data_IF_110234357572
#
_entry.id   IF_110234357572
#
_cell.length_a   1.000
_cell.length_b   1.000
_cell.length_c   1.000
_cell.angle_alpha   90.00
_cell.angle_beta   90.00
_cell.angle_gamma   90.00
#
_symmetry.space_group_name_H-M   'P 1'
#
loop_
_entity.id
_entity.type
_entity.pdbx_description
1 polymer ?
#
# COMPACT_ATOMS: atom_id res chain seq x y z
N UNK A 1 -31.98 -2.35 22.59
CA UNK A 1 -31.94 -2.55 21.34
C UNK A 1 -30.34 -2.36 20.93
N UNK A 2 -29.40 -2.88 21.26
CA UNK A 2 -28.22 -2.57 21.87
C UNK A 2 -28.11 -2.43 19.84
N UNK A 3 -27.50 -1.12 19.67
CA UNK A 3 -26.33 -0.37 18.60
C UNK A 3 -24.99 -1.29 18.53
N UNK A 4 -25.04 -2.37 17.81
CA UNK A 4 -23.70 -3.06 17.55
C UNK A 4 -23.35 -1.84 16.66
N UNK A 5 -21.97 -0.98 16.46
CA UNK A 5 -21.43 -0.15 16.23
C UNK A 5 -20.26 -0.84 15.60
N UNK A 6 -20.48 -1.81 14.44
CA UNK A 6 -19.53 -1.98 14.08
C UNK A 6 -18.17 -1.41 13.94
N UNK A 7 -17.49 -1.61 14.83
CA UNK A 7 -16.11 -0.87 14.31
C UNK A 7 -15.86 -0.76 12.92
N UNK A 8 -15.65 0.11 12.27
CA UNK A 8 -15.23 0.60 11.20
C UNK A 8 -13.91 -0.25 10.53
N UNK A 9 -14.05 -1.33 9.81
CA UNK A 9 -12.70 -2.09 9.40
C UNK A 9 -11.84 -1.44 8.51
N UNK A 10 -10.64 -0.90 9.17
CA UNK A 10 -9.64 -0.53 8.51
C UNK A 10 -9.13 -1.04 7.07
N UNK A 11 -9.67 -0.37 5.88
CA UNK A 11 -9.69 -0.82 4.47
C UNK A 11 -8.81 0.01 4.06
N UNK A 12 -7.93 -0.64 3.05
CA UNK A 12 -6.92 0.15 1.75
C UNK A 12 -7.88 0.52 1.52
N UNK A 13 -7.73 2.37 1.49
CA UNK A 13 -8.25 3.46 0.11
C UNK A 13 -9.80 3.05 0.35
N UNK A 14 -10.59 2.32 2.04
CA UNK A 14 -12.27 2.33 1.70
C UNK A 14 -12.71 2.74 3.49
N UNK A 15 -12.39 3.02 3.97
CA UNK A 15 -12.73 3.99 5.25
C UNK A 15 -13.07 5.24 5.71
N UNK A 16 -12.42 5.68 4.72
CA UNK A 16 -12.47 7.41 4.51
C UNK A 16 -13.73 7.41 3.38
N UNK A 17 -13.95 6.91 2.31
CA UNK A 17 -15.38 6.84 1.71
C UNK A 17 -16.67 6.75 2.60
N UNK A 18 -16.85 6.60 3.43
CA UNK A 18 -17.97 6.47 4.42
C UNK A 18 -17.75 7.61 4.93
N UNK A 19 -17.25 8.36 4.84
CA UNK A 19 -17.26 10.14 5.15
C UNK A 19 -17.87 11.25 3.69
N UNK A 20 -17.71 10.58 3.08
CA UNK A 20 -17.66 11.43 1.72
C UNK A 20 -19.33 12.28 2.19
N UNK A 21 -20.45 11.24 2.36
CA UNK A 21 -21.93 11.64 1.92
C UNK A 21 -21.52 12.76 3.24
N UNK A 22 -21.41 12.61 4.43
CA UNK A 22 -21.61 13.43 5.65
C UNK A 22 -20.81 15.02 5.12
N UNK A 23 -19.38 14.45 4.51
CA UNK A 23 -18.84 16.01 4.61
C UNK A 23 -19.78 16.86 3.17
N UNK A 24 -20.07 16.26 2.42
CA UNK A 24 -20.58 16.89 1.44
C UNK A 24 -21.93 17.09 2.10
N UNK A 25 -23.21 16.25 2.77
CA UNK A 25 -23.93 17.47 3.55
C UNK A 25 -23.84 18.19 4.44
N UNK A 26 -22.79 18.41 5.03
CA UNK A 26 -22.33 19.64 6.29
C UNK A 26 -22.75 21.24 5.56
N UNK A 27 -22.36 21.14 4.54
CA UNK A 27 -22.37 22.67 4.00
C UNK A 27 -24.02 23.09 2.94
N UNK A 28 -24.76 22.23 3.23
CA UNK A 28 -26.19 22.04 2.69
C UNK A 28 -25.89 22.30 0.85
N UNK A 29 -24.46 22.17 0.12
CA UNK A 29 -23.97 22.73 -1.17
C UNK A 29 -23.79 21.22 -1.65
N UNK A 30 -24.99 20.55 -2.60
CA UNK A 30 -24.75 19.42 -3.68
C UNK A 30 -23.88 20.48 -4.75
N UNK A 31 -23.35 20.53 -5.03
CA UNK A 31 -22.16 21.56 -5.97
C UNK A 31 -21.07 21.53 -5.80
N UNK A 32 -20.63 21.20 -4.37
CA UNK A 32 -19.42 21.99 -3.92
C UNK A 32 -17.64 21.23 -4.81
N UNK A 33 -17.17 21.47 -4.17
CA UNK A 33 -15.21 20.85 -4.87
C UNK A 33 -14.63 19.43 -4.46
N UNK A 34 -15.79 19.39 -3.43
CA UNK A 34 -15.49 17.81 -3.04
C UNK A 34 -16.63 16.78 -4.18
N UNK A 35 -18.15 17.50 -4.46
CA UNK A 35 -18.97 16.70 -4.84
C UNK A 35 -18.33 16.40 -6.40
N UNK A 36 -17.62 18.12 -6.79
CA UNK A 36 -17.21 17.08 -8.37
C UNK A 36 -15.60 16.72 -8.44
N UNK A 37 -14.73 16.55 -7.10
CA UNK A 37 -14.38 15.65 -6.68
C UNK A 37 -14.41 13.92 -7.32
N UNK A 38 -15.55 13.78 -6.16
CA UNK A 38 -16.29 12.26 -5.77
C UNK A 38 -16.81 12.11 -7.93
N UNK A 39 -17.52 13.27 -8.27
CA UNK A 39 -17.66 13.06 -9.59
C UNK A 39 -16.80 12.24 -10.97
N UNK A 40 -15.71 13.05 -10.30
CA UNK A 40 -14.20 12.82 -11.21
C UNK A 40 -13.91 11.25 -10.86
N UNK A 41 -13.88 11.16 -9.28
CA UNK A 41 -13.39 9.70 -9.09
C UNK A 41 -14.33 8.77 -9.43
N UNK A 42 -15.96 8.59 -9.92
CA UNK A 42 -16.70 8.17 -10.08
C UNK A 42 -16.78 7.84 -11.38
N UNK A 43 -16.36 9.08 -12.57
CA UNK A 43 -16.23 8.72 -13.90
C UNK A 43 -15.37 8.05 -14.05
N UNK A 44 -13.68 7.69 -13.33
CA UNK A 44 -13.02 7.18 -13.64
C UNK A 44 -12.53 5.84 -13.54
N UNK A 45 -14.03 5.61 -12.31
CA UNK A 45 -14.25 4.00 -12.20
C UNK A 45 -15.33 3.42 -13.31
N UNK A 46 -15.83 4.37 -13.09
CA UNK A 46 -17.07 3.86 -14.52
C UNK A 46 -16.22 3.65 -15.84
N UNK A 47 -15.43 4.68 -16.64
CA UNK A 47 -14.79 4.37 -17.21
C UNK A 47 -13.05 3.66 -17.59
N UNK A 48 -13.14 2.70 -16.25
CA UNK A 48 -12.15 2.11 -16.22
C UNK A 48 -12.22 0.09 -16.86
N UNK A 49 -11.50 -0.33 -17.69
CA UNK A 49 -11.05 -1.73 -18.01
C UNK A 49 -11.81 -1.42 -19.17
N UNK A 50 -11.67 -2.98 -20.07
CA UNK A 50 -11.85 -3.40 -21.61
C UNK A 50 -13.13 -3.13 -21.63
N UNK A 51 -14.25 -3.03 -20.84
CA UNK A 51 -15.78 -2.50 -21.16
C UNK A 51 -16.10 -1.14 -20.33
N UNK A 52 -15.13 -0.35 -20.26
CA UNK A 52 -15.42 1.10 -19.36
C UNK A 52 -16.69 1.74 -20.28
N UNK A 53 -17.26 1.91 -19.16
CA UNK A 53 -18.78 2.36 -20.28
C UNK A 53 -19.03 4.28 -20.04
N UNK A 54 -17.31 5.04 -19.58
CA UNK A 54 -17.73 6.54 -19.72
C UNK A 54 -16.28 6.32 -20.86
N UNK A 55 -16.83 7.77 -21.64
CA UNK A 55 -15.72 7.94 -22.56
C UNK A 55 -14.40 8.58 -22.04
N UNK A 56 -13.46 8.19 -22.39
CA UNK A 56 -12.26 9.21 -21.75
C UNK A 56 -11.86 10.16 -21.29
N UNK A 57 -12.51 10.96 -22.30
CA UNK A 57 -12.87 12.63 -22.65
C UNK A 57 -13.56 13.24 -21.76
N UNK A 58 -14.72 12.53 -20.97
CA UNK A 58 -15.09 12.54 -19.77
C UNK A 58 -14.97 12.58 -18.39
N UNK A 59 -13.84 11.74 -18.51
CA UNK A 59 -13.07 11.60 -17.43
C UNK A 59 -11.95 13.14 -16.96
N UNK A 60 -11.51 13.08 -18.17
CA UNK A 60 -10.56 14.15 -17.92
C UNK A 60 -11.26 15.45 -17.82
N UNK A 61 -12.15 15.70 -18.30
CA UNK A 61 -13.20 16.73 -17.80
C UNK A 61 -13.42 16.93 -16.72
N UNK A 62 -13.85 16.08 -16.48
CA UNK A 62 -14.55 16.08 -14.82
C UNK A 62 -13.10 16.20 -13.95
N UNK A 63 -12.22 15.09 -13.79
CA UNK A 63 -10.87 15.21 -13.48
C UNK A 63 -10.32 17.09 -13.34
N UNK A 64 -10.65 17.27 -14.67
CA UNK A 64 -9.94 18.78 -14.61
C UNK A 64 -10.78 19.85 -13.88
N UNK A 65 -12.05 20.07 -13.62
CA UNK A 65 -13.13 20.68 -13.46
C UNK A 65 -12.45 20.38 -11.88
N UNK A 66 -12.87 19.13 -11.08
CA UNK A 66 -12.50 18.84 -9.91
C UNK A 66 -11.04 20.04 -9.51
N UNK A 67 -10.30 19.52 -9.79
CA UNK A 67 -8.44 20.23 -10.09
C UNK A 67 -9.08 21.76 -9.71
N UNK A 68 -9.55 22.28 -10.36
CA UNK A 68 -10.05 23.47 -10.46
C UNK A 68 -10.73 23.83 -9.46
N UNK A 69 -11.88 23.25 -8.97
CA UNK A 69 -12.62 23.78 -7.69
C UNK A 69 -12.04 23.49 -6.42
N UNK A 70 -11.16 22.81 -6.29
CA UNK A 70 -10.32 22.44 -5.28
C UNK A 70 -8.88 23.31 -5.39
N UNK A 71 -8.06 23.65 -6.20
CA UNK A 71 -7.39 24.75 -6.03
C UNK A 71 -7.94 26.29 -5.97
N UNK A 72 -9.18 26.11 -5.53
CA UNK A 72 -9.50 27.42 -4.80
C UNK A 72 -9.92 27.57 -4.11
N UNK A 73 -9.84 26.61 -2.93
CA UNK A 73 -10.34 26.20 -1.29
C UNK A 73 -9.07 26.10 -0.92
N UNK A 74 -8.12 25.69 -1.40
CA UNK A 74 -6.23 25.73 -0.88
C UNK A 74 -6.03 26.56 0.14
N UNK A 75 -5.89 27.55 -0.80
CA UNK A 75 -5.53 28.97 0.28
C UNK A 75 -6.57 29.16 1.37
N UNK A 76 -7.64 28.40 1.83
CA UNK A 76 -8.10 28.49 2.52
C UNK A 76 -8.47 27.67 3.44
N UNK A 77 -7.78 26.42 3.27
CA UNK A 77 -7.36 25.16 3.95
C UNK A 77 -7.15 25.48 5.69
N UNK A 78 -6.83 26.66 6.34
CA UNK A 78 -6.27 26.78 7.30
C UNK A 78 -7.39 27.70 8.01
N UNK A 79 -8.57 28.35 7.24
CA UNK A 79 -9.63 29.09 7.67
C UNK A 79 -10.40 28.31 8.78
N UNK A 80 -10.55 27.08 8.31
CA UNK A 80 -11.75 26.22 9.26
C UNK A 80 -11.64 24.41 9.52
N UNK A 81 -11.58 24.44 10.45
CA UNK A 81 -11.16 22.70 10.13
C UNK A 81 -12.42 22.00 9.52
N UNK A 82 -13.72 22.47 9.27
CA UNK A 82 -15.01 21.78 8.44
C UNK A 82 -14.37 21.86 6.88
N UNK A 83 -13.53 22.74 6.64
CA UNK A 83 -13.12 22.90 5.48
C UNK A 83 -11.60 22.28 4.98
N UNK A 84 -11.36 21.76 5.79
CA UNK A 84 -10.07 20.77 5.95
C UNK A 84 -10.30 19.20 5.69
N UNK A 85 -11.32 19.07 6.20
CA UNK A 85 -11.42 17.87 5.82
C UNK A 85 -12.66 17.57 4.33
N UNK A 86 -12.96 18.71 3.67
CA UNK A 86 -14.13 18.83 2.86
C UNK A 86 -12.52 18.97 1.64
N UNK A 87 -11.53 19.69 1.42
CA UNK A 87 -10.33 19.64 1.15
C UNK A 87 -9.47 18.22 0.79
N UNK A 88 -9.29 17.48 2.18
CA UNK A 88 -8.34 16.60 2.46
C UNK A 88 -8.98 15.67 1.63
N UNK A 89 -10.53 15.28 1.84
CA UNK A 89 -10.99 14.22 1.15
C UNK A 89 -11.29 14.35 -0.96
N UNK A 90 -11.60 15.65 -1.24
CA UNK A 90 -11.39 16.09 -2.27
C UNK A 90 -10.16 15.68 -3.03
N UNK A 91 -9.12 16.09 -2.52
CA UNK A 91 -7.79 15.58 -3.00
C UNK A 91 -7.26 14.26 -2.81
N UNK A 92 -7.87 13.50 -2.14
CA UNK A 92 -7.72 11.68 -1.79
C UNK A 92 -8.33 11.35 -3.40
N UNK A 93 -9.95 12.11 -3.61
CA UNK A 93 -10.69 11.34 -4.58
C UNK A 93 -9.77 12.04 -6.01
N UNK A 94 -8.98 13.06 -5.86
CA UNK A 94 -8.46 13.26 -6.92
C UNK A 94 -7.40 12.40 -7.63
N UNK A 95 -6.50 11.86 -6.21
CA UNK A 95 -5.31 11.23 -6.30
C UNK A 95 -5.86 9.66 -6.93
N UNK A 96 -7.42 9.11 -6.66
CA UNK A 96 -7.91 7.72 -6.72
C UNK A 96 -8.33 7.84 -8.18
N UNK A 97 -8.25 9.13 -8.43
CA UNK A 97 -8.92 9.31 -9.93
C UNK A 97 -7.65 9.04 -11.29
N UNK A 98 -6.51 9.73 -10.81
CA UNK A 98 -5.39 9.79 -11.00
C UNK A 98 -4.96 8.49 -11.40
N UNK A 99 -4.89 7.76 -9.93
CA UNK A 99 -4.34 6.50 -9.75
C UNK A 99 -5.01 5.25 -10.83
N UNK A 100 -6.39 5.59 -11.10
CA UNK A 100 -7.22 4.79 -12.16
C UNK A 100 -7.31 5.22 -13.45
N UNK A 101 -6.84 6.43 -13.67
CA UNK A 101 -6.76 6.64 -14.93
C UNK A 101 -5.45 7.95 -15.34
N UNK A 102 -4.29 7.69 -15.08
CA UNK A 102 -2.99 8.34 -15.35
C UNK A 102 -3.18 8.77 -16.05
N UNK A 103 -3.10 10.57 -15.74
CA UNK A 103 -3.03 11.69 -16.87
C UNK A 103 -1.35 12.05 -17.09
N UNK A 104 -0.47 11.81 -16.41
CA UNK A 104 0.27 11.47 -16.66
C UNK A 104 1.55 10.73 -15.52
N UNK A 105 2.73 10.69 -16.36
CA UNK A 105 3.50 9.70 -15.54
C UNK A 105 3.77 10.16 -13.89
N UNK A 106 3.99 11.61 -13.66
CA UNK A 106 3.84 11.76 -12.51
C UNK A 106 3.02 12.89 -12.08
N UNK A 107 2.04 12.73 -12.26
CA UNK A 107 0.45 13.31 -11.38
C UNK A 107 0.20 12.60 -10.11
N UNK A 108 0.30 11.76 -10.08
CA UNK A 108 0.23 10.55 -9.02
C UNK A 108 0.86 11.13 -8.12
N UNK A 109 2.14 11.17 -7.97
CA UNK A 109 3.37 11.46 -7.13
C UNK A 109 3.34 13.19 -6.91
N UNK A 110 2.64 13.79 -7.38
CA UNK A 110 2.42 15.45 -7.31
C UNK A 110 1.16 15.04 -6.86
N UNK A 111 0.00 14.72 -6.52
CA UNK A 111 -0.93 14.41 -5.71
C UNK A 111 -0.80 13.72 -4.14
N UNK A 112 -0.20 12.50 -4.21
CA UNK A 112 0.62 11.78 -3.02
C UNK A 112 1.50 13.12 -2.14
N UNK A 113 2.41 13.67 -2.87
CA UNK A 113 3.21 15.22 -1.93
C UNK A 113 2.27 15.49 -1.69
N UNK A 114 1.04 16.52 -2.36
CA UNK A 114 0.37 17.36 -2.04
C UNK A 114 -0.50 17.25 -0.88
N UNK A 115 -0.66 15.66 -0.44
CA UNK A 115 -1.44 15.07 0.49
C UNK A 115 -0.58 14.94 1.60
N UNK A 116 0.14 14.90 1.48
CA UNK A 116 1.51 14.87 2.44
C UNK A 116 1.87 16.15 3.30
N UNK A 117 2.32 16.73 1.99
CA UNK A 117 1.92 18.51 2.88
C UNK A 117 0.75 18.96 3.17
N UNK A 118 -0.59 18.41 3.21
CA UNK A 118 -1.37 18.96 4.09
C UNK A 118 -1.66 18.45 5.15
N UNK A 119 -1.40 17.00 5.32
CA UNK A 119 -1.47 16.34 6.64
C UNK A 119 -0.61 17.08 7.47
N UNK A 120 0.75 17.50 7.27
CA UNK A 120 1.88 17.99 8.13
C UNK A 120 1.72 19.50 8.71
N UNK A 121 0.26 20.03 7.94
CA UNK A 121 -0.30 21.23 8.64
C UNK A 121 -0.88 21.16 9.52
N UNK A 122 -1.20 20.09 10.21
CA UNK A 122 -1.68 19.82 11.68
C UNK A 122 -0.90 18.83 12.37
N UNK A 123 -1.26 18.94 13.67
CA UNK A 123 -0.04 18.05 14.32
C UNK A 123 -0.82 16.70 14.77
N UNK A 124 -0.14 15.76 14.90
CA UNK A 124 -0.81 14.36 14.85
C UNK A 124 -1.68 14.18 15.13
N UNK A 125 -1.93 14.26 16.80
CA UNK A 125 -3.25 14.22 17.97
C UNK A 125 -4.39 15.27 17.07
N UNK A 126 -4.32 15.78 15.79
CA UNK A 126 -5.60 16.50 15.20
C UNK A 126 -6.31 14.53 14.57
N UNK A 127 -5.87 14.30 14.37
CA UNK A 127 -5.94 13.09 13.93
C UNK A 127 -6.29 11.68 14.90
N UNK A 128 -6.65 12.08 16.10
CA UNK A 128 -6.46 10.81 16.85
C UNK A 128 -8.27 10.06 16.72
N UNK A 129 -9.09 11.15 16.55
CA UNK A 129 -10.96 10.63 16.48
C UNK A 129 -11.66 11.33 15.24
N UNK A 130 -12.47 10.78 15.35
CA UNK A 130 -13.45 11.62 14.01
C UNK A 130 -13.19 11.44 12.74
N UNK A 131 -13.84 12.51 11.73
CA UNK A 131 -13.38 12.44 10.48
C UNK A 131 -11.87 12.67 9.96
N UNK A 132 -11.22 13.30 10.70
CA UNK A 132 -9.69 13.49 10.66
C UNK A 132 -9.35 12.43 10.60
N UNK A 133 -9.39 11.39 11.73
CA UNK A 133 -8.75 10.04 11.89
C UNK A 133 -8.96 8.62 10.56
N UNK A 134 -10.48 8.84 10.20
CA UNK A 134 -10.82 8.29 9.22
C UNK A 134 -10.06 8.88 8.16
N UNK A 135 -9.54 9.44 7.36
CA UNK A 135 -9.16 10.22 6.72
C UNK A 135 -8.04 9.82 6.76
N UNK A 136 -6.97 10.10 7.36
CA UNK A 136 -5.69 9.67 8.14
C UNK A 136 -5.21 8.52 8.09
N UNK A 137 -5.94 7.36 8.76
CA UNK A 137 -6.28 5.72 8.58
C UNK A 137 -6.30 4.97 6.91
N UNK A 138 -7.44 5.93 6.55
CA UNK A 138 -8.17 5.43 5.08
C UNK A 138 -6.61 5.78 4.19
N UNK A 139 -6.05 6.51 4.42
CA UNK A 139 -4.60 7.20 3.50
C UNK A 139 -3.41 6.83 3.05
N UNK A 140 -2.97 6.64 5.15
CA UNK A 140 -1.98 5.93 5.11
C UNK A 140 -1.32 4.87 4.82
N UNK A 141 -1.93 3.56 4.15
CA UNK A 141 -1.25 3.04 3.69
C UNK A 141 -0.50 3.34 2.15
N UNK A 142 -1.67 4.13 1.87
CA UNK A 142 -0.94 4.27 -0.04
C UNK A 142 0.52 5.51 0.38
N UNK A 143 0.26 6.31 1.12
CA UNK A 143 1.27 7.49 1.27
C UNK A 143 2.36 6.71 1.37
N UNK A 144 2.37 4.95 2.79
CA UNK A 144 3.61 4.66 2.77
C UNK A 144 4.12 3.88 1.46
N UNK A 145 3.15 2.82 0.59
CA UNK A 145 3.77 2.60 -0.39
C UNK A 145 4.20 2.93 -1.54
N UNK A 146 3.83 4.57 -1.36
CA UNK A 146 4.11 5.94 -2.52
C UNK A 146 5.78 6.10 -1.79
N UNK A 147 6.12 5.83 -0.91
CA UNK A 147 7.47 6.47 -0.03
C UNK A 147 7.92 4.81 -0.23
N UNK A 148 7.79 3.58 -0.82
CA UNK A 148 8.24 2.73 -1.10
C UNK A 148 8.48 2.74 -2.28
N UNK A 149 7.72 3.22 -3.66
CA UNK A 149 7.85 3.38 -4.86
C UNK A 149 8.63 4.54 -5.16
N UNK A 150 8.94 5.29 -4.50
CA UNK A 150 9.64 6.69 -5.04
C UNK A 150 11.32 6.26 -4.08
N UNK A 151 11.54 5.13 -3.49
CA UNK A 151 12.64 4.76 -2.75
C UNK A 151 12.87 6.49 -1.63
N UNK A 152 11.85 6.91 -0.84
CA UNK A 152 11.80 7.96 0.00
C UNK A 152 11.97 7.91 1.22
N UNK A 153 12.12 8.62 2.14
CA UNK A 153 11.70 8.48 3.43
C UNK A 153 10.37 9.13 3.96
N UNK A 154 9.67 8.79 5.04
CA UNK A 154 7.87 9.39 4.88
C UNK A 154 7.97 10.20 6.46
N UNK A 155 7.44 11.00 6.47
CA UNK A 155 7.19 11.83 7.67
C UNK A 155 6.50 10.87 8.75
N UNK A 156 5.66 9.93 8.12
CA UNK A 156 4.83 8.83 8.93
C UNK A 156 5.97 8.00 9.81
N UNK A 157 6.99 7.97 9.42
CA UNK A 157 8.22 7.13 10.01
C UNK A 157 8.07 7.71 11.35
N UNK A 158 8.45 8.93 11.93
CA UNK A 158 8.59 9.28 13.23
C UNK A 158 7.50 9.20 14.26
N UNK A 159 7.96 9.32 15.56
CA UNK A 159 7.11 8.54 16.93
C UNK A 159 5.98 8.54 16.57
N UNK A 160 6.06 9.76 16.72
CA UNK A 160 4.68 10.37 16.95
C UNK A 160 3.96 10.46 16.14
N UNK A 161 4.01 10.29 14.89
CA UNK A 161 3.04 9.75 13.67
C UNK A 161 2.61 8.70 13.57
N UNK A 162 3.02 7.85 14.59
CA UNK A 162 2.76 6.11 14.80
C UNK A 162 2.09 6.17 15.91
N UNK A 163 1.89 7.17 16.70
CA UNK A 163 1.18 6.74 18.27
C UNK A 163 -0.04 7.60 18.55
N UNK A 164 0.40 8.94 18.06
CA UNK A 164 -0.25 9.86 18.59
C UNK A 164 -2.08 10.23 17.95
N UNK A 165 -2.30 9.59 16.26
CA UNK A 165 -3.18 9.89 15.53
C UNK A 165 -3.99 8.16 16.15
N UNK A 166 -3.41 7.54 16.90
CA UNK A 166 -3.95 6.41 17.56
C UNK A 166 -4.26 6.62 19.27
N UNK A 167 -4.07 7.66 19.61
CA UNK A 167 -4.24 7.85 21.05
C UNK A 167 -5.59 7.29 21.85
N UNK A 168 -6.35 7.11 21.62
CA UNK A 168 -7.37 6.65 22.02
C UNK A 168 -8.01 5.67 21.20
N UNK A 169 -7.75 4.84 20.36
CA UNK A 169 -7.98 3.88 19.14
C UNK A 169 -7.50 2.72 19.03
N UNK A 170 -8.02 1.43 19.44
CA UNK A 170 -6.93 -0.06 18.77
C UNK A 170 -6.97 0.17 17.75
N UNK A 171 -5.45 0.02 17.42
CA UNK A 171 -4.87 -0.07 15.66
C UNK A 171 -5.39 -1.29 15.33
N UNK A 172 -5.82 -1.15 14.40
CA UNK A 172 -6.10 -2.60 13.43
C UNK A 172 -4.69 -3.42 12.64
N UNK A 173 -4.08 -4.40 12.66
CA UNK A 173 -3.21 -4.82 12.69
C UNK A 173 -2.67 -4.44 10.58
N UNK A 174 -3.62 -4.16 10.26
CA UNK A 174 -2.52 -3.32 8.65
C UNK A 174 -1.89 -2.15 9.41
N UNK A 175 -2.28 -1.21 10.12
CA UNK A 175 -1.80 -0.09 10.47
C UNK A 175 -0.94 -0.35 11.27
N UNK A 176 -0.71 -1.31 12.38
CA UNK A 176 0.41 -1.51 13.18
C UNK A 176 1.49 -2.10 12.10
N UNK A 177 1.45 -3.04 11.01
CA UNK A 177 2.19 -3.03 10.02
C UNK A 177 2.82 -2.43 9.57
N UNK A 178 1.94 -1.09 9.36
CA UNK A 178 2.47 -0.01 8.79
C UNK A 178 3.48 0.97 9.57
N UNK A 179 3.20 0.76 10.96
CA UNK A 179 4.45 1.13 11.41
C UNK A 179 5.84 0.86 11.63
N UNK A 180 5.60 -0.33 11.38
CA UNK A 180 7.15 -1.10 11.45
C UNK A 180 7.71 -0.98 9.85
N UNK A 181 6.72 -0.85 8.58
CA UNK A 181 7.55 -0.86 7.53
C UNK A 181 7.90 0.53 7.13
N UNK A 182 7.10 1.67 7.48
CA UNK A 182 7.63 2.67 7.77
C UNK A 182 8.97 3.10 7.44
N UNK A 183 10.09 2.29 8.24
CA UNK A 183 11.21 2.77 8.46
C UNK A 183 12.11 1.87 7.24
N UNK A 184 11.64 1.04 6.26
CA UNK A 184 12.35 0.32 5.72
C UNK A 184 12.19 1.50 4.35
N UNK A 185 11.32 2.61 4.01
CA UNK A 185 12.14 3.60 2.65
C UNK A 185 12.71 4.38 2.94
N UNK A 186 13.22 5.00 4.36
CA UNK A 186 14.78 5.38 4.54
C UNK A 186 15.72 4.81 4.55
N UNK A 187 15.61 3.68 4.53
CA UNK A 187 16.94 2.64 4.36
C UNK A 187 17.37 2.46 3.12
N UNK A 188 16.36 2.34 2.10
CA UNK A 188 16.75 2.50 0.63
C UNK A 188 16.87 3.85 0.14
N UNK A 189 16.36 4.87 1.11
CA UNK A 189 16.74 6.58 0.57
C UNK A 189 18.43 6.80 0.42
N UNK A 190 18.61 6.59 1.54
CA UNK A 190 20.05 6.05 2.40
C UNK A 190 21.14 5.28 1.17
N UNK A 191 20.55 4.51 0.81
CA UNK A 191 21.41 3.45 -0.55
C UNK A 191 21.33 4.31 -1.52
N UNK A 192 20.23 5.34 -2.20
CA UNK A 192 19.89 5.60 -3.28
C UNK A 192 20.74 7.01 -3.28
N UNK A 193 21.42 7.99 -2.40
CA UNK A 193 22.20 9.00 -2.04
C UNK A 193 23.45 8.76 -1.92
N UNK A 194 24.20 7.42 -1.64
CA UNK A 194 25.30 7.48 -1.01
C UNK A 194 25.79 7.02 -1.93
N UNK A 195 27.35 7.42 -2.92
CA UNK A 195 28.17 6.22 -3.73
C UNK A 195 29.27 5.92 -3.34
N UNK A 196 28.27 5.05 -2.30
CA UNK A 196 29.19 3.67 -1.23
C UNK A 196 30.64 3.21 -1.79
N UNK A 197 31.89 3.57 -1.86
CA UNK A 197 32.75 2.87 -2.50
C UNK A 197 33.37 1.91 -1.31
N UNK A 198 33.46 2.24 -0.32
CA UNK A 198 33.80 1.48 0.91
C UNK A 198 32.56 0.66 1.54
N UNK A 199 31.74 0.22 1.07
CA UNK A 199 30.54 -1.29 1.69
C UNK A 199 30.20 -0.54 2.60
N UNK A 200 30.32 0.62 3.49
CA UNK A 200 29.90 1.23 4.96
C UNK A 200 28.44 0.82 4.94
N UNK A 201 28.29 2.07 3.95
CA UNK A 201 26.33 2.41 3.75
C UNK A 201 25.32 1.23 3.65
N UNK A 202 26.54 0.33 2.96
CA UNK A 202 26.01 -1.63 2.52
C UNK A 202 25.72 -2.08 3.50
N UNK A 203 26.80 -2.01 4.47
CA UNK A 203 26.97 -2.76 5.68
C UNK A 203 25.70 -2.25 6.85
N UNK A 204 25.50 -1.05 6.64
CA UNK A 204 24.86 -0.61 7.77
C UNK A 204 23.15 -0.77 6.93
N UNK A 205 23.05 -0.41 5.51
CA UNK A 205 21.66 -0.86 4.66
C UNK A 205 21.23 -2.57 5.10
N UNK A 206 22.26 -3.13 5.21
CA UNK A 206 22.02 -4.91 5.48
C UNK A 206 21.38 -4.87 7.16
N UNK A 207 22.21 -4.35 7.89
CA UNK A 207 21.83 -4.22 9.79
C UNK A 207 20.54 -3.88 9.48
N UNK A 208 20.34 -2.81 9.53
CA UNK A 208 18.71 -2.11 9.29
C UNK A 208 17.72 -2.69 8.64
N UNK A 209 18.50 -3.77 7.51
CA UNK A 209 17.15 -4.39 7.04
C UNK A 209 16.62 -6.06 7.78
N UNK A 210 17.59 -6.11 8.19
CA UNK A 210 18.15 -7.23 9.14
C UNK A 210 16.56 -7.09 10.34
N UNK A 211 17.30 -5.69 10.92
CA UNK A 211 16.54 -5.44 12.22
C UNK A 211 14.73 -5.12 11.63
N UNK A 212 14.69 -4.51 10.60
CA UNK A 212 13.63 -4.39 9.50
C UNK A 212 12.72 -5.71 9.62
N UNK A 213 13.00 -7.10 9.06
CA UNK A 213 12.46 -8.12 9.04
C UNK A 213 12.37 -8.69 9.94
N UNK A 214 13.28 -8.74 11.51
CA UNK A 214 12.76 -9.17 12.85
C UNK A 214 11.85 -8.45 13.63
N UNK A 215 11.58 -6.78 12.90
CA UNK A 215 10.50 -6.51 13.21
C UNK A 215 8.87 -6.91 12.66
N UNK A 216 9.18 -7.25 11.49
CA UNK A 216 7.99 -7.56 10.96
C UNK A 216 7.52 -9.21 11.36
N UNK A 217 8.75 -9.89 11.41
CA UNK A 217 8.61 -11.39 11.98
C UNK A 217 7.65 -11.60 13.98
N UNK A 218 8.09 -10.53 14.14
CA UNK A 218 7.62 -10.31 15.62
C UNK A 218 6.30 -9.33 15.71
N UNK A 219 5.49 -8.77 14.60
CA UNK A 219 4.84 -8.30 14.56
C UNK A 219 4.01 -9.43 13.60
N UNK A 220 3.93 -10.09 13.32
CA UNK A 220 3.17 -11.01 12.97
C UNK A 220 2.64 -12.32 13.89
N UNK A 221 3.89 -12.77 14.38
CA UNK A 221 3.71 -13.83 15.47
C UNK A 221 2.98 -12.80 16.71
N UNK A 222 3.07 -11.75 17.11
CA UNK A 222 2.38 -10.94 18.11
C UNK A 222 1.09 -10.70 17.57
N UNK A 223 0.21 -10.70 16.10
CA UNK A 223 -0.61 -10.26 15.66
C UNK A 223 -1.62 -11.70 16.15
N UNK A 224 -0.94 -13.21 15.31
CA UNK A 224 -1.13 -14.56 15.43
C UNK A 224 -1.59 -14.85 16.70
N UNK A 225 -0.93 -14.36 17.50
CA UNK A 225 -1.50 -14.87 19.06
C UNK A 225 -2.43 -13.73 19.70
N UNK A 226 -3.07 -12.62 19.33
CA UNK A 226 -3.95 -11.71 19.60
C UNK A 226 -5.48 -12.04 19.22
N UNK A 227 -4.99 -12.45 17.42
CA UNK A 227 -6.27 -11.98 16.63
C UNK A 227 -7.00 -13.46 16.59
N UNK A 228 -6.54 -14.97 17.16
CA UNK A 228 -6.87 -15.90 16.89
C UNK A 228 -7.10 -16.68 15.55
N UNK A 229 -8.02 -15.97 14.25
CA UNK A 229 -7.99 -16.17 13.02
C UNK A 229 -7.11 -15.13 12.18
N UNK A 230 -5.79 -15.20 12.21
CA UNK A 230 -4.39 -14.70 11.24
C UNK A 230 -4.13 -15.56 10.39
N UNK A 231 -4.71 -16.74 10.13
CA UNK A 231 -4.09 -17.70 9.28
C UNK A 231 -4.75 -17.97 8.30
N UNK A 232 -4.32 -17.75 6.71
CA UNK A 232 -4.98 -18.09 5.58
C UNK A 232 -5.64 -19.74 5.53
N UNK A 233 -6.38 -20.03 5.29
CA UNK A 233 -6.88 -21.15 5.18
C UNK A 233 -6.78 -21.29 3.43
N UNK A 234 -6.12 -22.73 3.25
CA UNK A 234 -5.87 -23.19 1.93
C UNK A 234 -6.82 -23.61 1.05
N UNK A 235 -7.40 -23.45 0.05
CA UNK A 235 -8.56 -23.72 -0.59
C UNK A 235 -7.57 -24.66 -1.92
N UNK A 236 -7.24 -25.90 -1.80
CA UNK A 236 -6.59 -26.38 -3.83
C UNK A 236 -7.94 -26.86 -3.98
N UNK A 237 -7.46 -25.93 -5.52
CA UNK A 237 -8.65 -26.47 -6.98
C UNK A 237 -7.43 -26.78 -7.86
N UNK A 238 -8.41 -26.72 -9.22
CA UNK A 238 -7.18 -27.66 -10.36
C UNK A 238 -6.71 -26.04 -10.71
N UNK A 239 -7.00 -25.30 -10.36
CA UNK A 239 -6.00 -24.30 -11.11
C UNK A 239 -4.30 -23.70 -9.79
N UNK A 240 -4.76 -24.45 -8.26
CA UNK A 240 -3.84 -24.13 -7.77
C UNK A 240 -4.21 -24.12 -6.41
N UNK A 241 -3.15 -23.73 -5.55
CA UNK A 241 -3.49 -23.43 -4.36
C UNK A 241 -3.87 -21.93 -4.46
N UNK A 242 -5.18 -21.90 -3.74
CA UNK A 242 -5.95 -20.20 -3.24
C UNK A 242 -6.01 -20.28 -1.61
N UNK A 243 -6.21 -19.03 -0.98
CA UNK A 243 -6.23 -18.97 0.40
C UNK A 243 -7.49 -18.32 0.04
N UNK A 244 -7.85 -18.62 1.42
CA UNK A 244 -9.30 -18.09 1.94
C UNK A 244 -8.72 -17.22 3.21
N UNK A 245 -9.33 -16.01 3.08
CA UNK A 245 -9.18 -14.66 4.82
C UNK A 245 -10.51 -15.17 5.26
N UNK A 246 -10.63 -14.96 6.73
CA UNK A 246 -11.51 -14.57 7.54
C UNK A 246 -12.07 -12.67 7.26
N UNK A 247 -11.05 -11.79 6.73
CA UNK A 247 -11.77 -10.49 6.11
C UNK A 247 -10.35 -9.96 5.13
N UNK A 248 -10.87 -8.78 4.61
CA UNK A 248 -9.75 -8.25 3.81
C UNK A 248 -8.87 -7.62 4.35
N UNK A 249 -9.29 -6.94 5.65
CA UNK A 249 -7.88 -6.43 6.79
C UNK A 249 -6.88 -7.37 7.06
N UNK A 250 -7.63 -8.85 7.24
CA UNK A 250 -6.33 -10.09 7.06
C UNK A 250 -5.48 -10.21 6.29
N UNK A 251 -6.05 -10.69 4.89
CA UNK A 251 -5.78 -10.69 3.71
C UNK A 251 -4.48 -9.58 3.01
N UNK A 252 -4.95 -8.43 3.43
CA UNK A 252 -4.26 -6.70 3.42
C UNK A 252 -2.57 -6.86 3.87
N UNK A 253 -2.67 -7.44 5.13
CA UNK A 253 -1.97 -7.32 5.96
C UNK A 253 -0.83 -8.64 5.84
N UNK A 254 -1.59 -9.84 5.71
CA UNK A 254 -0.30 -10.70 5.41
C UNK A 254 0.02 -10.62 3.95
N UNK A 255 -0.48 -10.28 3.07
CA UNK A 255 0.17 -9.93 1.85
C UNK A 255 1.10 -8.48 1.60
N UNK A 256 0.85 -7.67 2.33
CA UNK A 256 1.84 -6.55 2.83
C UNK A 256 2.92 -7.17 3.60
N UNK A 257 2.41 -7.67 4.71
CA UNK A 257 4.21 -8.18 5.37
C UNK A 257 4.70 -9.17 4.78
N UNK A 258 4.64 -10.40 3.58
CA UNK A 258 5.27 -11.04 3.14
C UNK A 258 6.10 -10.17 1.51
N UNK A 259 4.98 -9.09 1.40
CA UNK A 259 5.94 -8.24 0.07
C UNK A 259 6.87 -7.64 0.54
N UNK A 260 7.07 -6.93 2.06
CA UNK A 260 7.54 -5.78 2.98
C UNK A 260 9.26 -6.64 3.29
N UNK A 261 9.09 -7.93 3.96
CA UNK A 261 9.83 -8.98 3.93
C UNK A 261 10.43 -9.48 2.76
N UNK A 262 10.00 -9.79 1.20
CA UNK A 262 10.62 -10.20 0.22
C UNK A 262 11.40 -8.84 0.14
N UNK A 263 10.97 -7.36 -0.02
CA UNK A 263 11.77 -6.23 -0.42
C UNK A 263 13.32 -6.29 0.45
N UNK A 264 13.34 -6.88 1.77
CA UNK A 264 14.30 -6.74 2.68
C UNK A 264 15.31 -7.64 2.23
N UNK A 265 14.71 -8.87 2.26
CA UNK A 265 15.33 -10.15 1.53
C UNK A 265 16.12 -9.90 0.57
N UNK A 266 15.54 -9.58 -0.56
CA UNK A 266 16.04 -8.88 -1.95
C UNK A 266 17.24 -8.10 -2.00
N UNK A 267 16.92 -6.89 -1.50
CA UNK A 267 18.23 -5.83 -0.88
C UNK A 267 19.47 -6.46 -0.23
N UNK A 268 19.15 -7.18 1.00
CA UNK A 268 20.17 -7.88 1.67
C UNK A 268 20.70 -8.93 0.61
N UNK A 269 20.17 -9.12 -0.13
CA UNK A 269 21.26 -10.11 -1.10
C UNK A 269 22.10 -9.33 -2.02
N UNK A 270 21.10 -8.77 -2.57
CA UNK A 270 21.76 -7.51 -3.63
C UNK A 270 23.40 -7.24 -3.03
N UNK A 271 22.86 -6.11 -1.93
CA UNK A 271 23.73 -5.59 -1.29
C UNK A 271 25.51 -6.26 -1.05
N UNK A 272 24.93 -7.47 -0.62
CA UNK A 272 25.92 -9.02 0.42
C UNK A 272 26.59 -9.30 -1.70
N UNK A 273 26.03 -9.79 -2.14
CA UNK A 273 26.77 -10.00 -3.77
C UNK A 273 27.39 -8.84 -4.30
N UNK A 274 26.86 -7.70 -4.01
CA UNK A 274 28.13 -6.52 -4.44
C UNK A 274 29.63 -6.53 -3.52
N UNK A 275 29.20 -6.73 -2.11
CA UNK A 275 30.08 -6.42 -1.00
C UNK A 275 30.18 -7.67 -0.23
N UNK A 276 31.03 -8.71 -0.70
CA UNK A 276 31.44 -9.86 -0.56
C UNK A 276 32.03 -9.76 1.30
N UNK A 277 32.85 -8.27 1.35
CA UNK A 277 33.15 -8.36 2.85
C UNK A 277 32.29 -8.29 4.03
N UNK A 278 31.02 -7.72 3.64
CA UNK A 278 29.72 -8.07 4.28
C UNK A 278 29.63 -9.42 4.87
N UNK A 279 29.92 -10.25 4.59
CA UNK A 279 29.51 -11.73 4.78
C UNK A 279 29.86 -12.24 6.21
N UNK A 280 31.04 -11.70 6.71
CA UNK A 280 31.48 -12.31 7.87
C UNK A 280 31.19 -11.84 9.53
N UNK A 281 30.55 -10.30 9.58
CA UNK A 281 30.27 -9.96 10.39
C UNK A 281 28.90 -9.19 11.01
N UNK A 282 27.52 -10.25 9.75
CA UNK A 282 26.83 -9.35 10.27
C UNK A 282 25.48 -10.51 10.24
N UNK A 283 24.72 -9.43 11.24
CA UNK A 283 23.29 -10.35 11.74
C UNK A 283 22.63 -11.26 10.92
N UNK A 284 22.41 -12.09 11.92
CA UNK A 284 21.26 -13.34 11.11
C UNK A 284 19.89 -12.99 10.81
N UNK A 285 19.39 -13.63 9.45
CA UNK A 285 17.65 -13.59 9.50
C UNK A 285 16.81 -14.80 10.09
N UNK A 286 15.78 -14.63 11.16
CA UNK A 286 15.27 -15.94 11.57
C UNK A 286 16.48 -16.90 11.89
N UNK A 287 18.02 -16.58 12.55
CA UNK A 287 18.65 -17.54 12.85
C UNK A 287 19.88 -18.38 11.66
N UNK A 288 19.22 -18.09 10.70
CA UNK A 288 19.89 -18.11 9.20
C UNK A 288 20.70 -17.36 8.71
N UNK A 289 22.03 -17.85 8.10
CA UNK A 289 22.56 -16.80 6.92
C UNK A 289 21.93 -16.21 5.88
N UNK A 290 22.09 -15.40 5.30
CA UNK A 290 21.39 -14.21 4.33
C UNK A 290 21.46 -15.04 3.21
N UNK A 291 22.58 -15.46 2.58
CA UNK A 291 23.05 -16.62 1.78
C UNK A 291 22.55 -17.52 1.91
N UNK A 292 21.92 -18.03 2.10
CA UNK A 292 21.37 -19.67 2.61
C UNK A 292 19.74 -19.68 1.71
N UNK A 293 20.01 -20.85 1.26
CA UNK A 293 18.94 -21.40 0.52
C UNK A 293 17.59 -21.44 0.74
N UNK A 294 17.68 -21.26 2.59
CA UNK A 294 16.47 -21.35 3.37
C UNK A 294 16.18 -19.97 3.00
N UNK A 295 16.39 -18.60 3.24
CA UNK A 295 15.96 -17.06 2.88
C UNK A 295 15.38 -16.80 1.69
N UNK A 296 16.09 -17.95 0.95
CA UNK A 296 15.60 -17.98 -0.96
C UNK A 296 14.42 -18.82 -0.93
N UNK A 297 14.18 -19.95 -0.26
CA UNK A 297 12.99 -20.48 -0.25
C UNK A 297 11.80 -19.83 0.27
N UNK A 298 12.17 -19.04 1.39
CA UNK A 298 10.83 -18.20 1.94
C UNK A 298 10.62 -17.06 1.24
N UNK A 299 11.39 -16.83 0.43
CA UNK A 299 11.09 -15.36 -0.77
C UNK A 299 10.26 -16.39 -1.34
N UNK A 300 10.70 -17.59 -2.07
CA UNK A 300 9.87 -18.21 -2.85
C UNK A 300 7.98 -18.46 -2.56
N UNK A 301 8.23 -18.78 -1.32
CA UNK A 301 6.92 -19.40 -0.40
C UNK A 301 6.35 -17.84 -0.43
N UNK A 302 6.56 -16.93 0.25
CA UNK A 302 5.90 -15.65 0.66
C UNK A 302 5.46 -15.07 -0.63
N UNK A 303 6.25 -15.29 -1.82
CA UNK A 303 5.70 -15.09 -3.05
C UNK A 303 4.58 -15.70 -3.58
N UNK A 304 4.75 -16.95 -3.94
CA UNK A 304 3.33 -17.94 -3.94
C UNK A 304 2.26 -17.78 -3.20
N UNK A 305 2.68 -17.39 -1.97
CA UNK A 305 1.29 -16.74 -0.75
C UNK A 305 0.71 -15.64 -1.46
N UNK A 306 1.66 -14.54 -1.73
CA UNK A 306 0.80 -13.49 -2.11
C UNK A 306 0.06 -13.78 -3.82
N UNK A 307 0.09 -14.74 -4.60
CA UNK A 307 0.18 -15.09 -5.59
C UNK A 307 -1.09 -15.93 -5.52
N UNK A 308 -1.65 -16.62 -4.32
CA UNK A 308 -2.70 -17.42 -3.66
C UNK A 308 -3.61 -16.46 -3.51
N UNK A 309 -3.32 -15.49 -2.75
CA UNK A 309 -4.11 -14.04 -2.27
C UNK A 309 -4.95 -13.81 -3.67
N UNK A 310 -4.54 -13.71 -4.89
CA UNK A 310 -5.44 -12.99 -6.27
C UNK A 310 -6.22 -13.24 -5.92
N UNK A 311 -6.86 -14.56 -5.60
CA UNK A 311 -8.51 -15.42 -6.01
C UNK A 311 -8.65 -14.53 -5.16
N UNK A 312 -8.58 -14.31 -3.65
CA UNK A 312 -9.75 -13.46 -2.75
C UNK A 312 -9.82 -12.16 -3.14
N UNK A 313 -8.57 -11.69 -3.14
CA UNK A 313 -8.73 -10.20 -2.93
C UNK A 313 -9.24 -9.61 -4.16
N UNK A 314 -9.60 -10.22 -5.84
CA UNK A 314 -10.12 -9.87 -6.94
C UNK A 314 -11.29 -10.58 -6.65
N UNK A 315 -12.01 -10.88 -5.43
CA UNK A 315 -13.35 -11.05 -5.76
C UNK A 315 -14.25 -10.14 -5.92
N UNK A 316 -15.34 -10.28 -6.47
CA UNK A 316 -16.46 -9.23 -6.90
C UNK A 316 -16.93 -8.26 -5.76
N UNK A 317 -17.17 -9.24 -4.31
CA UNK A 317 -17.63 -8.36 -3.35
C UNK A 317 -16.35 -7.54 -2.35
N UNK A 318 -14.94 -7.61 -3.32
CA UNK A 318 -14.16 -6.77 -2.57
C UNK A 318 -14.30 -5.33 -3.49
N UNK A 319 -14.90 -5.39 -4.55
CA UNK A 319 -15.07 -3.82 -5.29
C UNK A 319 -13.55 -3.55 -5.58
N UNK A 320 -13.29 -2.31 -5.45
CA UNK A 320 -11.93 -1.70 -5.80
C UNK A 320 -10.92 -1.65 -4.48
N UNK A 321 -11.39 -2.25 -3.78
CA UNK A 321 -10.74 -2.23 -2.33
C UNK A 321 -9.81 -3.66 -2.22
N UNK A 322 -9.83 -4.69 -2.50
CA UNK A 322 -9.23 -5.45 -3.26
C UNK A 322 -8.43 -5.54 -4.05
N UNK A 323 -8.41 -5.22 -5.25
CA UNK A 323 -7.88 -4.83 -6.13
C UNK A 323 -7.01 -3.78 -5.99
N UNK A 324 -7.09 -2.33 -5.48
CA UNK A 324 -5.81 -1.63 -4.88
C UNK A 324 -4.75 -2.19 -3.87
N UNK A 325 -5.37 -2.96 -2.78
CA UNK A 325 -4.75 -3.49 -1.78
C UNK A 325 -3.79 -4.29 -2.86
N UNK A 326 -4.12 -5.11 -3.83
CA UNK A 326 -3.24 -6.41 -4.09
C UNK A 326 -2.13 -5.84 -4.96
N UNK A 327 -2.41 -4.60 -5.76
CA UNK A 327 -1.08 -4.46 -6.66
C UNK A 327 0.46 -4.47 -6.47
N UNK A 328 0.05 -3.71 -5.14
CA UNK A 328 2.33 -3.89 -4.64
C UNK A 328 2.01 -5.11 -4.11
N UNK A 329 1.90 -5.62 -4.03
CA UNK A 329 2.26 -6.97 -3.25
C UNK A 329 2.57 -7.74 -4.25
N UNK A 330 1.41 -7.80 -5.34
CA UNK A 330 1.69 -9.01 -6.61
C UNK A 330 2.50 -8.83 -7.35
N UNK A 331 3.08 -7.69 -7.58
CA UNK A 331 4.30 -7.06 -8.42
C UNK A 331 5.64 -7.18 -7.98
N UNK A 332 5.71 -7.06 -6.40
CA UNK A 332 6.80 -7.84 -5.67
C UNK A 332 7.16 -9.14 -5.75
N UNK A 333 6.10 -9.82 -5.34
CA UNK A 333 5.53 -11.42 -6.12
C UNK A 333 6.05 -11.58 -6.91
N UNK A 334 5.98 -10.98 -7.98
CA UNK A 334 6.10 -11.50 -9.43
C UNK A 334 7.39 -11.26 -9.45
N UNK A 335 8.35 -10.31 -9.40
CA UNK A 335 9.25 -9.68 -9.44
C UNK A 335 10.80 -10.74 -9.11
N UNK A 336 9.97 -11.42 -7.37
CA UNK A 336 10.74 -12.27 -7.08
C UNK A 336 10.83 -13.51 -7.57
N UNK A 337 10.00 -14.25 -7.99
CA UNK A 337 9.74 -15.42 -8.66
C UNK A 337 10.23 -14.98 -9.95
N UNK A 338 10.27 -14.25 -10.78
CA UNK A 338 11.16 -14.02 -12.13
C UNK A 338 12.50 -14.41 -11.70
N UNK A 339 12.97 -13.59 -10.66
CA UNK A 339 14.58 -13.54 -9.99
C UNK A 339 15.18 -14.93 -9.54
N UNK A 340 14.36 -15.71 -9.02
CA UNK A 340 15.22 -16.35 -8.41
C UNK A 340 14.20 -17.92 -8.93
N UNK A 341 13.04 -17.57 -9.92
CA UNK A 341 12.49 -19.11 -10.18
C UNK A 341 12.06 -18.63 -11.64
N UNK A 342 12.66 -18.01 -12.50
CA UNK A 342 12.93 -18.01 -14.03
C UNK A 342 12.97 -19.51 -14.66
N UNK A 343 13.56 -20.26 -13.75
CA UNK A 343 14.24 -21.72 -15.10
C UNK A 343 12.78 -22.63 -14.52
N UNK A 344 12.36 -22.47 -13.85
CA UNK A 344 11.21 -23.55 -12.94
C UNK A 344 10.04 -23.43 -13.61
N UNK A 345 9.36 -24.65 -14.47
CA UNK A 345 8.58 -24.78 -14.94
C UNK A 345 6.87 -24.18 -14.47
N UNK A 346 6.80 -24.75 -13.19
CA UNK A 346 6.06 -25.08 -12.39
C UNK A 346 5.67 -23.25 -11.42
N UNK A 347 6.63 -22.65 -11.49
CA UNK A 347 6.92 -21.23 -10.98
C UNK A 347 6.17 -20.27 -12.09
N UNK A 348 6.93 -20.87 -13.62
CA UNK A 348 5.77 -20.34 -15.13
C UNK A 348 4.89 -20.65 -14.77
N UNK A 349 4.17 -21.53 -14.58
CA UNK A 349 2.46 -22.03 -15.13
C UNK A 349 2.14 -21.38 -13.43
N UNK A 350 2.48 -20.86 -12.43
CA UNK A 350 1.57 -20.20 -11.07
C UNK A 350 1.41 -18.47 -11.68
N UNK A 351 2.43 -17.88 -12.38
CA UNK A 351 2.76 -16.55 -12.86
C UNK A 351 1.78 -16.32 -14.14
N UNK A 352 1.40 -17.40 -15.04
CA UNK A 352 0.70 -17.27 -15.95
C UNK A 352 -0.89 -17.49 -15.64
N UNK A 353 -1.01 -18.61 -14.85
CA UNK A 353 -2.50 -18.68 -14.46
C UNK A 353 -2.89 -16.95 -13.34
N UNK A 354 -2.00 -16.83 -12.82
CA UNK A 354 -2.16 -15.52 -11.97
C UNK A 354 -2.25 -14.19 -13.13
N UNK A 355 -1.81 -14.39 -13.72
CA UNK A 355 -2.06 -13.37 -14.86
C UNK A 355 -2.97 -13.51 -15.45
N UNK A 356 -3.88 -14.59 -16.01
CA UNK A 356 -5.19 -14.57 -16.18
C UNK A 356 -6.45 -14.46 -15.17
N UNK A 357 -6.31 -15.47 -14.22
CA UNK A 357 -7.24 -14.26 -13.00
C UNK A 357 -7.31 -12.23 -12.96
N UNK A 358 -5.96 -12.03 -13.39
CA UNK A 358 -6.08 -10.56 -13.45
C UNK A 358 -6.84 -10.23 -14.49
N UNK A 359 -6.60 -10.82 -15.63
CA UNK A 359 -6.64 -10.33 -16.69
C UNK A 359 -8.24 -10.69 -16.91
N UNK A 360 -8.74 -11.60 -16.45
CA UNK A 360 -10.18 -11.70 -16.52
C UNK A 360 -11.50 -11.14 -15.68
N UNK A 361 -10.81 -10.36 -14.65
CA UNK A 361 -10.76 -9.60 -13.42
C UNK A 361 -10.54 -8.16 -14.23
N UNK A 362 -10.37 -7.73 -15.24
CA UNK A 362 -10.02 -6.69 -15.94
C UNK A 362 -9.17 -5.57 -15.12
N UNK A 363 -8.09 -6.32 -14.72
CA UNK A 363 -6.91 -5.35 -14.48
C UNK A 363 -5.76 -5.58 -14.69
N UNK A 364 -6.22 -5.32 -15.96
CA UNK A 364 -4.40 -5.86 -17.08
C UNK A 364 -3.39 -4.40 -16.58
N UNK A 365 -3.96 -3.42 -16.25
CA UNK A 365 -3.16 -1.95 -15.37
C UNK A 365 -1.91 -2.71 -14.32
N UNK A 366 -2.64 -3.73 -13.88
CA UNK A 366 -1.72 -4.27 -12.88
C UNK A 366 -0.39 -5.36 -13.32
N UNK A 367 -0.87 -5.63 -14.77
CA UNK A 367 0.43 -6.47 -14.98
C UNK A 367 1.20 -5.76 -16.42
N UNK A 368 0.81 -4.12 -16.62
CA UNK A 368 1.48 -3.20 -17.35
C UNK A 368 2.36 -2.61 -16.70
N UNK A 369 2.00 -2.40 -15.41
CA UNK A 369 3.11 -1.72 -14.48
C UNK A 369 4.50 -2.38 -14.27
N UNK A 370 5.56 -2.31 -15.11
CA UNK A 370 6.67 -2.82 -14.83
C UNK A 370 7.58 -1.82 -14.21
N UNK A 371 7.41 -0.61 -13.95
CA UNK A 371 8.86 0.82 -13.79
C UNK A 371 8.51 0.60 -12.11
N UNK A 372 8.86 -0.09 -11.40
CA UNK A 372 9.18 0.08 -9.57
C UNK A 372 11.08 -0.48 -9.86
N UNK A 373 11.40 0.73 -9.29
CA UNK A 373 12.82 0.57 -8.98
C UNK A 373 13.44 -0.22 -8.06
N UNK A 374 12.02 -0.96 -7.24
CA UNK A 374 12.29 -1.35 -5.78
C UNK A 374 13.32 -2.62 -5.60
N UNK A 375 13.31 -3.44 -6.72
CA UNK A 375 14.37 -4.61 -7.13
C UNK A 375 15.21 -4.37 -7.98
N UNK A 376 14.75 -3.25 -8.96
CA UNK A 376 16.62 -3.30 -9.54
C UNK A 376 17.43 -2.19 -8.90
#
# INVERSE_FOLDING_TARGET
MSSNSALSQSRICGAWVEVLPALVGANGRHDGPLSSAIKALGISLIARGPSGRAPVHEAIAAHSSALKAVGRLIPHANDDPNKYDEISAAIMCLFLSEKFFPTSSSAATVHARGIEELIQLRPPQFYASGTPHKLFVGFRPILILHAFDTRTSTFLGAPEWKTEPFGGVVQDPLQTLLSEACAIPAILEMLDRCSDKNGLVARQAVTQFVEAINRLDRWHKSVNMTVGDFTPLPEISAAGINFEFPNITVANSLSHYWAFWIICAIQIKQLTAQHPDISENCPLIDGERRENEVVTRKVLQFSSSILASTSFLMREDMELYGTASAFFPLHIARSALEMFGGNDEAIGEELRKNAEIIYQRGYEDVLLHTSTTLLS
#
